data_IF_071491045299
#
_entry.id   IF_071491045299
#
_cell.length_a   1.000
_cell.length_b   1.000
_cell.length_c   1.000
_cell.angle_alpha   90.00
_cell.angle_beta   90.00
_cell.angle_gamma   90.00
#
_symmetry.space_group_name_H-M   'P 1'
#
loop_
_entity.id
_entity.type
_entity.pdbx_description
1 polymer ?
#
# COMPACT_ATOMS: atom_id res chain seq x y z
N UNK A 1 33.00 -23.74 -11.50
CA UNK A 1 32.88 -23.75 -9.84
C UNK A 1 31.70 -22.44 -9.48
N UNK A 2 31.05 -23.35 -8.65
CA UNK A 2 30.01 -22.05 -8.50
C UNK A 2 30.83 -21.39 -7.27
N UNK A 3 30.93 -19.95 -6.68
CA UNK A 3 31.44 -20.25 -4.94
C UNK A 3 30.43 -20.55 -4.50
N UNK A 4 30.41 -20.77 -3.19
CA UNK A 4 29.99 -21.16 -1.94
C UNK A 4 28.79 -20.58 -1.32
N UNK A 5 29.42 -18.85 -1.65
CA UNK A 5 28.32 -18.02 -1.76
C UNK A 5 27.28 -17.80 -2.46
N UNK A 6 27.48 -18.37 -3.85
CA UNK A 6 26.46 -18.12 -4.76
C UNK A 6 25.32 -19.37 -4.94
N UNK A 7 25.70 -20.42 -4.18
CA UNK A 7 25.15 -21.65 -4.11
C UNK A 7 24.08 -20.95 -2.69
N UNK A 8 24.55 -20.64 -1.66
CA UNK A 8 23.25 -20.26 -0.39
C UNK A 8 22.68 -19.08 -0.88
N UNK A 9 22.90 -18.17 -1.80
CA UNK A 9 22.10 -17.60 -2.28
C UNK A 9 20.78 -17.81 -2.87
N UNK A 10 21.00 -18.97 -3.52
CA UNK A 10 20.35 -19.80 -4.58
C UNK A 10 19.42 -21.04 -3.89
N UNK A 11 20.00 -21.57 -2.56
CA UNK A 11 19.12 -22.36 -1.71
C UNK A 11 17.91 -21.03 -0.37
N UNK A 12 18.39 -19.68 -0.43
CA UNK A 12 17.49 -19.18 0.21
C UNK A 12 15.98 -18.20 -0.90
N UNK A 13 16.26 -18.94 -1.97
CA UNK A 13 15.28 -17.57 -2.94
C UNK A 13 14.60 -19.60 -3.64
N UNK A 14 14.18 -20.23 -3.14
CA UNK A 14 14.24 -21.54 -3.53
C UNK A 14 12.80 -21.41 -3.87
N UNK A 15 12.12 -21.65 -4.76
CA UNK A 15 10.56 -21.62 -5.63
C UNK A 15 9.73 -22.08 -4.43
N UNK A 16 10.12 -23.62 -3.70
CA UNK A 16 8.97 -24.28 -2.54
C UNK A 16 8.94 -23.35 -1.39
N UNK A 17 9.58 -22.31 -1.37
CA UNK A 17 9.45 -20.88 -0.11
C UNK A 17 8.50 -20.54 -0.79
N UNK A 18 7.98 -20.24 -1.72
CA UNK A 18 7.29 -18.98 -2.10
C UNK A 18 5.77 -19.66 -2.77
N UNK A 19 5.58 -21.17 -3.41
CA UNK A 19 4.59 -22.01 -3.26
C UNK A 19 3.38 -21.96 -2.52
N UNK A 20 3.48 -21.76 -0.83
CA UNK A 20 2.15 -22.28 -0.69
C UNK A 20 1.56 -21.23 -0.61
N UNK A 21 1.90 -20.00 -0.28
CA UNK A 21 0.90 -18.81 -0.33
C UNK A 21 0.06 -18.96 -1.77
N UNK A 22 0.53 -18.82 -2.87
CA UNK A 22 0.30 -19.03 -4.63
C UNK A 22 -0.94 -20.61 -4.05
N UNK A 23 -0.87 -21.78 -3.60
CA UNK A 23 -1.81 -22.59 -3.52
C UNK A 23 -2.50 -22.13 -2.29
N UNK A 24 -2.33 -21.45 -1.52
CA UNK A 24 -3.66 -20.88 -0.92
C UNK A 24 -4.46 -19.74 -1.66
N UNK A 25 -3.78 -18.96 -2.53
CA UNK A 25 -4.63 -17.70 -3.06
C UNK A 25 -5.59 -18.33 -3.94
N UNK A 26 -5.04 -19.36 -4.74
CA UNK A 26 -5.77 -20.08 -5.77
C UNK A 26 -6.67 -21.52 -4.70
N UNK A 27 -6.51 -21.61 -3.89
CA UNK A 27 -7.70 -22.54 -3.19
C UNK A 27 -8.90 -21.99 -3.19
N UNK A 28 -9.83 -22.81 -3.15
CA UNK A 28 -11.27 -22.57 -2.67
C UNK A 28 -11.53 -21.64 -1.22
N UNK A 29 -10.26 -22.09 -0.77
CA UNK A 29 -10.81 -21.26 1.13
C UNK A 29 -10.67 -19.56 1.28
N UNK A 30 -9.70 -19.45 -0.14
CA UNK A 30 -9.13 -18.00 0.16
C UNK A 30 -10.49 -17.20 -0.70
N UNK A 31 -10.98 -16.30 0.49
CA UNK A 31 -12.18 -15.57 0.11
C UNK A 31 -11.64 -13.92 -0.02
N UNK A 32 -10.40 -13.49 -0.15
CA UNK A 32 -9.45 -12.37 -0.39
C UNK A 32 -9.85 -12.07 -1.40
N UNK A 33 -9.31 -10.82 -1.94
CA UNK A 33 -9.71 -10.53 -3.48
C UNK A 33 -8.92 -9.07 -3.55
N UNK A 34 -8.23 -8.82 -4.57
CA UNK A 34 -8.11 -7.23 -4.49
C UNK A 34 -6.69 -7.41 -3.68
N UNK A 35 -5.82 -8.10 -3.23
CA UNK A 35 -4.75 -8.02 -2.47
C UNK A 35 -3.32 -8.33 -2.96
N UNK A 36 -2.34 -7.58 -2.41
CA UNK A 36 -0.83 -7.82 -3.27
C UNK A 36 -0.42 -8.52 -2.31
N UNK A 37 0.70 -9.25 -2.50
CA UNK A 37 1.54 -10.24 -1.75
C UNK A 37 2.71 -10.01 -2.07
N UNK A 38 3.65 -10.12 -1.25
CA UNK A 38 5.27 -10.46 -0.81
C UNK A 38 6.10 -11.72 -0.68
N UNK A 39 6.13 -12.60 -1.83
CA UNK A 39 6.82 -13.57 -0.95
C UNK A 39 8.44 -13.89 -1.35
N UNK A 40 9.02 -14.16 -0.53
CA UNK A 40 10.38 -14.21 -0.77
C UNK A 40 11.47 -15.23 0.37
N UNK A 41 12.30 -16.00 0.12
CA UNK A 41 12.92 -17.07 0.70
C UNK A 41 11.73 -17.46 2.48
N UNK A 42 10.79 -17.92 2.15
CA UNK A 42 9.88 -17.76 3.32
C UNK A 42 9.02 -16.76 3.82
N UNK A 43 9.61 -15.57 3.26
CA UNK A 43 8.40 -14.31 4.52
C UNK A 43 7.35 -14.25 3.67
N UNK A 44 6.55 -14.51 4.05
CA UNK A 44 4.74 -13.74 3.10
C UNK A 44 4.75 -12.19 3.69
N UNK A 45 4.64 -11.09 3.20
CA UNK A 45 4.31 -10.11 3.32
C UNK A 45 2.77 -9.40 2.72
N UNK A 46 1.70 -8.60 2.75
CA UNK A 46 1.07 -7.97 2.55
C UNK A 46 1.57 -6.91 1.49
N UNK A 47 1.47 -6.45 0.77
CA UNK A 47 1.58 -5.14 -0.05
C UNK A 47 0.58 -4.34 -0.27
N UNK A 48 0.77 -3.42 0.29
CA UNK A 48 -0.40 -2.55 0.21
C UNK A 48 -0.25 -0.64 -0.29
N UNK A 49 -1.34 -0.25 -0.39
CA UNK A 49 -1.44 1.29 -0.65
C UNK A 49 -1.95 1.75 0.19
N UNK A 50 -1.06 2.77 0.59
CA UNK A 50 -1.66 3.95 1.88
C UNK A 50 -1.89 4.96 1.59
N UNK A 51 -2.76 5.63 1.65
CA UNK A 51 -3.54 6.93 1.90
C UNK A 51 -3.21 7.74 2.81
N UNK A 52 -2.07 8.69 2.66
CA UNK A 52 -1.42 9.86 3.75
C UNK A 52 -2.90 10.61 3.65
N UNK A 53 -2.84 11.06 5.46
CA UNK A 53 -3.80 12.13 5.58
C UNK A 53 -3.70 13.39 4.48
N UNK A 54 -2.49 14.16 4.14
CA UNK A 54 -1.98 14.84 3.13
C UNK A 54 -2.83 16.30 3.56
N UNK A 55 -2.35 17.36 2.78
CA UNK A 55 -3.02 18.51 3.48
C UNK A 55 -4.25 19.44 2.39
N UNK A 56 -5.55 19.53 2.73
CA UNK A 56 -6.60 19.72 2.82
C UNK A 56 -6.58 21.53 2.75
N UNK A 57 -6.74 22.15 1.52
CA UNK A 57 -7.22 23.89 1.54
C UNK A 57 -8.11 24.46 2.38
N UNK A 58 -7.71 25.52 2.33
CA UNK A 58 -9.28 26.06 2.98
C UNK A 58 -10.72 25.90 2.19
N UNK A 59 -11.62 25.98 2.47
CA UNK A 59 -13.47 26.05 1.87
C UNK A 59 -12.74 27.21 1.13
N UNK A 60 -13.15 26.95 0.10
CA UNK A 60 -13.46 28.00 -1.07
C UNK A 60 -12.00 29.33 -1.30
N UNK A 61 -10.84 28.46 -1.05
CA UNK A 61 -9.72 29.01 -1.37
C UNK A 61 -9.40 28.25 -3.32
N UNK A 62 -8.45 29.00 -4.09
CA UNK A 62 -8.10 28.52 -5.24
C UNK A 62 -6.39 28.14 -4.79
N UNK A 63 -5.89 26.44 -4.02
CA UNK A 63 -4.91 26.40 -3.59
C UNK A 63 -3.77 26.13 -4.93
N UNK A 64 -2.86 26.89 -5.06
CA UNK A 64 -1.65 27.09 -5.72
C UNK A 64 -0.91 26.27 -6.52
N UNK A 65 0.43 26.30 -7.14
CA UNK A 65 1.29 25.63 -6.94
C UNK A 65 2.75 25.70 -5.62
N UNK A 66 2.40 27.07 -5.82
CA UNK A 66 3.42 27.20 -4.34
C UNK A 66 2.74 26.99 -2.84
N UNK A 67 1.28 26.82 -2.83
CA UNK A 67 0.84 26.41 -1.86
C UNK A 67 1.54 24.58 -1.53
N UNK A 68 1.61 24.22 -2.45
CA UNK A 68 1.56 22.52 -2.61
C UNK A 68 3.34 22.58 -1.94
N UNK A 69 4.31 23.61 -2.88
CA UNK A 69 5.30 23.22 -2.29
C UNK A 69 5.64 23.83 -0.94
N UNK A 70 4.83 24.84 -0.06
CA UNK A 70 5.13 24.92 1.10
C UNK A 70 4.48 24.09 2.20
N UNK A 71 3.17 23.05 1.55
CA UNK A 71 2.52 22.35 1.95
C UNK A 71 2.98 20.69 1.92
N UNK A 72 4.81 20.84 1.36
CA UNK A 72 4.74 19.58 0.61
C UNK A 72 5.34 18.11 1.73
N UNK A 73 5.78 18.61 2.88
CA UNK A 73 5.90 17.88 3.80
C UNK A 73 4.51 17.30 4.27
N UNK A 74 3.81 17.56 4.03
CA UNK A 74 2.08 17.35 5.11
C UNK A 74 1.66 16.64 3.67
N UNK A 75 1.77 16.73 2.69
CA UNK A 75 1.32 16.17 1.40
C UNK A 75 2.08 14.78 0.92
N UNK A 76 3.19 14.72 1.54
CA UNK A 76 4.39 13.23 0.99
C UNK A 76 4.30 12.38 1.90
N UNK A 77 3.65 12.95 3.39
CA UNK A 77 3.51 11.86 4.74
C UNK A 77 3.12 10.92 4.56
N UNK A 78 3.80 10.09 4.99
CA UNK A 78 3.71 8.45 4.82
C UNK A 78 2.79 8.11 5.89
N UNK A 79 2.84 9.10 7.30
CA UNK A 79 2.07 8.56 8.38
C UNK A 79 1.47 10.02 8.82
N UNK A 80 0.18 10.04 9.10
CA UNK A 80 -0.84 8.66 9.19
C UNK A 80 -0.71 8.31 8.30
N UNK A 81 -1.80 7.36 7.92
CA UNK A 81 -2.57 6.57 6.96
C UNK A 81 -3.78 5.68 6.93
N UNK A 82 -4.57 5.81 5.66
CA UNK A 82 -5.75 4.50 5.70
C UNK A 82 -4.96 3.70 4.84
N UNK A 83 -5.83 2.80 4.42
CA UNK A 83 -5.60 1.51 3.34
C UNK A 83 -6.91 1.68 2.99
N UNK A 84 -7.23 2.54 1.65
CA UNK A 84 -8.51 2.63 1.10
C UNK A 84 -9.21 1.31 0.29
N UNK A 85 -10.47 1.17 0.49
CA UNK A 85 -10.63 -0.17 -0.24
C UNK A 85 -11.20 -0.13 -1.24
N UNK A 86 -11.53 1.16 -1.31
CA UNK A 86 -12.43 1.85 -2.69
C UNK A 86 -12.10 3.60 -2.78
N UNK A 87 -12.45 4.39 -4.06
CA UNK A 87 -12.86 5.74 -3.98
C UNK A 87 -13.53 6.32 -3.38
N UNK A 88 -14.18 5.09 -2.91
CA UNK A 88 -16.00 5.72 -1.87
C UNK A 88 -14.91 6.21 -0.54
N UNK A 89 -14.05 5.55 0.00
CA UNK A 89 -13.27 5.74 1.28
C UNK A 89 -12.85 7.40 1.16
N UNK A 90 -12.03 7.21 0.03
CA UNK A 90 -11.11 8.66 0.36
C UNK A 90 -12.55 10.02 0.13
N UNK A 91 -13.34 9.62 -0.79
CA UNK A 91 -14.80 10.70 -1.25
C UNK A 91 -15.73 10.97 0.64
N UNK A 92 -15.65 10.19 1.22
CA UNK A 92 -16.43 9.85 2.48
C UNK A 92 -15.40 10.40 3.36
N UNK A 93 -14.16 10.50 3.41
CA UNK A 93 -13.19 10.63 4.29
C UNK A 93 -13.00 12.24 3.72
N UNK A 94 -12.91 12.82 2.44
CA UNK A 94 -12.94 14.38 2.17
C UNK A 94 -14.12 14.87 2.26
N UNK A 95 -15.15 14.24 2.44
CA UNK A 95 -16.30 15.01 2.71
C UNK A 95 -16.47 15.03 4.05
N UNK A 96 -16.45 14.24 4.64
CA UNK A 96 -16.67 14.24 6.61
C UNK A 96 -15.57 15.83 6.92
N UNK A 97 -13.96 15.88 6.13
CA UNK A 97 -13.46 16.63 6.51
C UNK A 97 -14.06 18.22 5.56
N UNK A 98 -14.70 17.83 4.62
CA UNK A 98 -15.45 19.53 4.28
C UNK A 98 -16.87 19.32 5.02
N UNK A 99 -17.39 18.40 6.35
CA UNK A 99 -18.60 18.57 6.69
C UNK A 99 -19.42 18.82 5.91
N UNK A 100 -19.43 17.84 4.75
CA UNK A 100 -20.61 17.27 3.50
C UNK A 100 -21.50 16.75 3.73
N UNK A 101 -22.47 16.80 4.42
CA UNK A 101 -23.57 15.47 4.67
C UNK A 101 -23.60 14.41 3.36
N UNK A 102 -23.34 13.47 2.80
CA UNK A 102 -23.93 12.78 2.22
C UNK A 102 -25.28 12.85 2.03
#
# INVERSE_FOLDING_TARGET
HISTDESSFLYAIQPDLVVPIVVFLASRTCELTHHNYSACAGRFARVFIGLGEGWLADRGSEPTADDIRDHLAVVQATEPFTVPTSIFDEVAEICARLSISA
#
